data_IF_734822941009
#
_entry.id   IF_734822941009
#
_cell.length_a   1.000
_cell.length_b   1.000
_cell.length_c   1.000
_cell.angle_alpha   90.00
_cell.angle_beta   90.00
_cell.angle_gamma   90.00
#
_symmetry.space_group_name_H-M   'P 1'
#
loop_
_entity.id
_entity.type
_entity.pdbx_description
1 polymer ?
#
# COMPACT_ATOMS: atom_id res chain seq x y z
N UNK A 1 -24.67 -4.93 -15.20
CA UNK A 1 -24.34 -5.17 -13.55
C UNK A 1 -23.62 -3.96 -13.24
N UNK A 2 -24.58 -3.19 -12.60
CA UNK A 2 -23.92 -1.68 -12.06
C UNK A 2 -23.67 -2.08 -11.16
N UNK A 3 -22.35 -2.32 -10.77
CA UNK A 3 -21.36 -2.56 -9.21
C UNK A 3 -20.16 -2.16 -9.34
N UNK A 4 -20.10 -0.69 -8.59
CA UNK A 4 -18.85 -0.43 -7.71
C UNK A 4 -19.01 1.11 -7.83
N UNK A 5 -19.33 1.68 -9.12
CA UNK A 5 -19.10 3.29 -9.07
C UNK A 5 -20.19 3.50 -7.85
N UNK A 6 -21.15 3.41 -7.36
CA UNK A 6 -21.98 3.83 -6.25
C UNK A 6 -21.56 3.31 -4.89
N UNK A 7 -21.15 2.57 -4.45
CA UNK A 7 -20.88 2.56 -3.28
C UNK A 7 -20.17 3.60 -2.20
N UNK A 8 -19.42 3.93 -2.72
CA UNK A 8 -18.53 4.99 -2.03
C UNK A 8 -17.79 5.78 -2.69
N UNK A 9 -18.32 6.99 -2.33
CA UNK A 9 -17.55 8.58 -3.28
C UNK A 9 -16.42 8.46 -3.10
N UNK A 10 -16.33 8.97 -4.00
CA UNK A 10 -14.35 9.08 -4.60
C UNK A 10 -13.74 10.20 -3.54
N UNK A 11 -14.51 10.93 -2.91
CA UNK A 11 -14.21 11.98 -1.79
C UNK A 11 -13.72 11.22 -0.52
N UNK A 12 -15.05 10.29 -0.42
CA UNK A 12 -14.83 9.66 1.00
C UNK A 12 -13.44 8.36 0.57
N UNK A 13 -13.43 7.92 -0.50
CA UNK A 13 -11.99 6.95 -0.95
C UNK A 13 -10.90 7.74 -0.54
N UNK A 14 -10.99 8.99 -0.75
CA UNK A 14 -9.48 10.05 -0.96
C UNK A 14 -9.61 10.48 0.65
N UNK A 15 -9.98 11.02 1.23
CA UNK A 15 -9.98 10.70 3.15
C UNK A 15 -10.01 9.84 3.47
N UNK A 16 -10.54 8.69 3.14
CA UNK A 16 -9.68 7.06 4.30
C UNK A 16 -8.41 6.76 3.91
N UNK A 17 -7.57 6.90 2.46
CA UNK A 17 -6.29 6.66 1.95
C UNK A 17 -5.61 7.81 2.91
N UNK A 18 -6.46 8.89 2.86
CA UNK A 18 -5.38 10.11 3.81
C UNK A 18 -4.80 9.73 5.42
N UNK A 19 -6.50 9.19 5.68
CA UNK A 19 -6.44 9.28 7.59
C UNK A 19 -5.16 7.77 7.74
N UNK A 20 -5.60 6.81 6.75
CA UNK A 20 -4.74 5.24 6.76
C UNK A 20 -3.49 5.65 6.31
N UNK A 21 -2.68 6.21 5.21
CA UNK A 21 -1.51 6.85 5.66
C UNK A 21 -0.72 7.49 7.12
N UNK A 22 -1.61 8.03 7.64
CA UNK A 22 -1.15 8.91 8.54
C UNK A 22 -1.28 7.90 10.14
N UNK A 23 -2.27 6.78 9.86
CA UNK A 23 -2.70 5.99 10.92
C UNK A 23 -1.25 5.49 10.95
N UNK A 24 -0.22 4.58 9.79
CA UNK A 24 0.50 3.78 9.52
C UNK A 24 1.84 4.54 9.96
N UNK A 25 1.63 5.59 9.87
CA UNK A 25 3.12 6.30 10.26
C UNK A 25 3.07 6.65 11.55
N UNK A 26 2.20 6.51 12.40
CA UNK A 26 1.97 6.90 13.64
C UNK A 26 2.22 5.34 14.17
N UNK A 27 1.75 4.72 13.94
CA UNK A 27 1.78 2.89 14.08
C UNK A 27 3.26 2.60 13.91
N UNK A 28 3.50 2.97 13.00
CA UNK A 28 4.90 2.41 12.38
C UNK A 28 6.38 3.16 13.53
N UNK A 29 6.18 4.29 13.87
CA UNK A 29 6.30 4.96 14.51
C UNK A 29 6.52 4.12 15.67
N UNK A 30 5.38 4.29 16.62
CA UNK A 30 5.59 3.30 17.90
C UNK A 30 6.18 1.82 17.78
N UNK A 31 6.29 1.51 16.67
CA UNK A 31 6.71 0.18 16.45
C UNK A 31 8.05 -0.24 16.58
N UNK A 32 8.41 0.96 15.93
CA UNK A 32 10.33 1.06 16.15
C UNK A 32 10.68 1.79 17.61
N UNK A 33 9.60 2.34 18.19
CA UNK A 33 10.43 3.12 19.45
C UNK A 33 9.22 2.44 20.82
N UNK A 34 9.51 0.70 20.91
CA UNK A 34 8.65 0.12 21.81
C UNK A 34 8.88 1.32 23.39
N UNK A 35 7.71 1.46 23.77
CA UNK A 35 7.72 1.60 25.62
C UNK A 35 7.89 0.43 26.03
N UNK A 36 8.43 0.27 27.18
CA UNK A 36 8.89 -0.40 28.23
C UNK A 36 8.09 -2.25 28.04
N UNK A 37 6.26 -2.03 27.40
CA UNK A 37 5.56 -3.14 27.34
C UNK A 37 5.73 -3.66 25.99
N UNK A 38 6.20 -4.92 26.05
CA UNK A 38 6.44 -6.09 24.76
C UNK A 38 5.17 -6.24 24.63
N UNK A 39 3.97 -6.94 25.35
CA UNK A 39 2.77 -7.10 25.35
C UNK A 39 2.45 -6.09 23.88
N UNK A 40 2.16 -4.51 24.47
CA UNK A 40 2.06 -3.66 23.70
C UNK A 40 2.32 -3.36 22.15
N UNK A 41 3.76 -3.82 22.38
CA UNK A 41 4.23 -3.41 21.28
C UNK A 41 4.01 -4.62 20.06
N UNK A 42 3.84 -5.72 20.45
CA UNK A 42 3.54 -6.89 19.77
C UNK A 42 1.92 -6.90 18.99
N UNK A 43 0.99 -6.36 19.95
CA UNK A 43 -0.40 -6.01 19.41
C UNK A 43 -0.64 -4.69 18.31
N UNK A 44 0.61 -4.31 18.76
CA UNK A 44 0.87 -2.61 17.43
C UNK A 44 1.21 -3.25 16.56
N UNK A 45 2.44 -4.25 16.81
CA UNK A 45 2.73 -4.70 15.18
C UNK A 45 1.76 -5.57 14.22
N UNK A 46 1.02 -6.03 14.92
CA UNK A 46 -0.22 -6.75 14.37
C UNK A 46 -1.28 -6.11 13.48
N UNK A 47 -1.52 -4.62 14.27
CA UNK A 47 -2.65 -3.73 13.92
C UNK A 47 -1.58 -3.32 12.73
N UNK A 48 -0.73 -2.38 12.85
CA UNK A 48 0.44 -2.00 11.77
C UNK A 48 0.48 -2.80 10.44
N UNK A 49 0.79 -4.46 10.54
CA UNK A 49 0.54 -5.28 9.97
C UNK A 49 -0.98 -4.90 9.32
N UNK A 50 -1.76 -4.94 9.34
CA UNK A 50 -3.44 -5.35 9.44
C UNK A 50 -3.52 -4.27 8.52
N UNK A 51 -3.42 -2.99 8.77
CA UNK A 51 -3.78 -1.77 8.23
C UNK A 51 -2.92 -1.04 7.22
N UNK A 52 -1.33 -1.61 7.10
CA UNK A 52 -1.16 -1.78 5.60
C UNK A 52 -1.37 -2.90 4.77
N UNK A 53 -2.21 -3.86 4.88
CA UNK A 53 -2.38 -4.98 4.24
C UNK A 53 -4.09 -4.30 3.89
N UNK A 54 -4.56 -3.29 4.82
CA UNK A 54 -6.07 -2.94 4.10
C UNK A 54 -5.86 -1.82 3.27
N UNK A 55 -4.66 -1.01 3.26
CA UNK A 55 -4.26 0.00 2.60
C UNK A 55 -3.63 -0.52 1.61
N UNK A 56 -2.81 -1.51 1.03
CA UNK A 56 -2.56 -2.51 0.05
C UNK A 56 -3.68 -2.86 -1.18
N UNK A 57 -4.81 -3.61 -0.64
CA UNK A 57 -5.90 -3.91 -0.78
C UNK A 57 -6.57 -2.55 -1.39
N UNK A 58 -7.18 -1.72 -0.64
CA UNK A 58 -7.91 -0.47 -0.92
C UNK A 58 -7.33 0.11 -1.97
N UNK A 59 -5.80 0.80 -2.21
CA UNK A 59 -5.17 1.62 -3.08
C UNK A 59 -4.82 0.91 -4.45
N UNK A 60 -4.95 -0.46 -4.47
CA UNK A 60 -4.99 -1.52 -5.57
C UNK A 60 -6.50 -1.76 -6.22
N UNK A 61 -7.73 -1.55 -5.29
CA UNK A 61 -8.88 -1.80 -5.93
C UNK A 61 -9.04 -0.69 -6.64
N UNK A 62 -8.61 0.80 -6.01
CA UNK A 62 -8.68 1.69 -6.68
C UNK A 62 -7.97 2.02 -8.19
N UNK A 63 -7.13 1.36 -7.89
CA UNK A 63 -5.76 1.26 -8.80
C UNK A 63 -6.73 0.64 -10.39
N UNK A 64 -7.45 -1.00 -9.77
CA UNK A 64 -7.92 -1.64 -10.98
C UNK A 64 -9.43 -1.02 -11.83
N UNK A 65 -10.05 -0.56 -10.44
CA UNK A 65 -11.42 -0.65 -10.65
C UNK A 65 -11.74 0.85 -11.10
N UNK A 66 -10.88 2.15 -10.57
CA UNK A 66 -11.40 3.54 -11.22
C UNK A 66 -10.17 4.38 -11.54
N UNK A 67 -9.66 3.72 -12.50
CA UNK A 67 -8.62 4.18 -13.22
C UNK A 67 -8.52 5.52 -13.77
N UNK A 68 -10.20 6.00 -14.23
CA UNK A 68 -10.44 7.36 -15.05
C UNK A 68 -9.99 7.92 -13.93
N UNK A 69 -10.22 8.03 -12.88
CA UNK A 69 -10.69 8.53 -11.35
C UNK A 69 -9.01 9.39 -11.64
N UNK A 70 -8.33 10.18 -12.15
CA UNK A 70 -6.74 10.30 -11.97
C UNK A 70 -6.39 10.76 -11.16
N UNK A 71 -7.32 11.70 -9.75
CA UNK A 71 -7.15 12.42 -8.94
C UNK A 71 -6.46 11.00 -7.42
N UNK A 72 -8.12 10.19 -7.80
CA UNK A 72 -7.64 8.90 -6.75
C UNK A 72 -6.68 8.14 -7.11
N UNK A 73 -6.31 8.13 -8.14
CA UNK A 73 -5.53 7.05 -8.31
C UNK A 73 -4.12 7.44 -8.17
N UNK A 74 -3.47 8.73 -8.00
CA UNK A 74 -2.56 9.88 -7.60
C UNK A 74 -2.57 9.37 -6.01
N UNK A 75 -3.56 10.04 -5.06
CA UNK A 75 -3.58 9.65 -4.29
C UNK A 75 -3.88 8.08 -3.40
N UNK A 76 -3.76 7.14 -4.30
CA UNK A 76 -3.54 5.98 -4.12
C UNK A 76 -2.47 5.31 -4.05
N UNK A 77 -1.65 5.84 -5.23
CA UNK A 77 0.20 5.85 -5.33
C UNK A 77 0.77 6.71 -4.16
N UNK A 78 0.15 8.23 -4.05
CA UNK A 78 0.69 8.61 -2.72
C UNK A 78 0.65 8.14 -1.30
N UNK A 79 0.03 6.81 -0.97
CA UNK A 79 -0.31 5.86 0.09
C UNK A 79 1.22 4.80 0.24
N UNK A 80 1.89 4.13 -1.32
CA UNK A 80 2.69 3.63 -1.18
C UNK A 80 4.26 4.40 -1.40
N UNK A 81 4.21 5.90 -1.90
CA UNK A 81 5.16 6.72 -1.47
C UNK A 81 5.19 6.91 0.31
N UNK A 82 4.31 7.40 0.90
CA UNK A 82 3.93 7.32 2.16
C UNK A 82 4.73 5.95 3.19
N UNK A 83 4.62 4.95 2.88
CA UNK A 83 4.70 3.69 3.33
C UNK A 83 6.44 3.77 3.30
N UNK A 84 6.65 4.00 2.19
CA UNK A 84 8.63 3.82 1.19
C UNK A 84 9.35 4.82 2.32
N UNK A 85 8.80 6.01 2.78
CA UNK A 85 9.55 6.90 2.69
C UNK A 85 9.48 6.80 4.62
N UNK A 86 8.27 6.47 5.32
CA UNK A 86 8.06 5.68 6.58
C UNK A 86 8.97 4.70 6.86
N UNK A 87 9.53 4.45 6.01
CA UNK A 87 10.23 2.75 6.10
C UNK A 87 9.83 1.76 6.64
N UNK A 88 8.50 1.34 6.55
CA UNK A 88 7.51 0.76 6.78
C UNK A 88 7.68 -0.93 5.73
N UNK A 89 8.92 -1.38 6.40
CA UNK A 89 8.76 -2.97 6.08
C UNK A 89 7.58 -3.55 6.12
N UNK A 90 6.48 -3.58 6.95
CA UNK A 90 5.46 -4.00 6.48
C UNK A 90 4.77 -4.48 5.03
N UNK A 91 4.92 -3.58 4.49
CA UNK A 91 4.50 -3.30 3.03
C UNK A 91 5.24 -4.49 2.17
N UNK A 92 6.72 -4.43 2.17
CA UNK A 92 7.01 -5.74 1.95
C UNK A 92 6.82 -7.38 2.02
N UNK A 93 6.33 -7.16 3.39
CA UNK A 93 5.71 -8.53 4.55
C UNK A 93 4.32 -8.85 3.84
N UNK A 94 3.43 -7.75 3.10
CA UNK A 94 2.22 -8.11 3.00
C UNK A 94 1.87 -9.03 2.14
N UNK A 95 1.14 -10.42 2.61
CA UNK A 95 0.75 -11.67 1.32
C UNK A 95 -0.11 -10.96 0.53
N UNK A 96 -1.02 -9.60 0.53
CA UNK A 96 -1.44 -9.12 -0.73
C UNK A 96 -0.76 -8.39 -1.69
N UNK A 97 0.57 -8.27 -1.36
CA UNK A 97 1.10 -7.27 -2.52
C UNK A 97 1.16 -8.02 -3.96
N UNK A 98 1.72 -8.96 -3.99
CA UNK A 98 1.86 -10.03 -5.25
C UNK A 98 0.62 -9.98 -6.17
N UNK A 99 -0.23 -10.92 -4.96
CA UNK A 99 -1.58 -10.72 -5.61
C UNK A 99 -2.45 -9.82 -5.97
N UNK A 100 -2.46 -8.61 -5.82
CA UNK A 100 -2.97 -7.49 -6.09
C UNK A 100 -2.68 -7.14 -7.06
N UNK A 101 -0.68 -6.79 -7.13
CA UNK A 101 0.14 -6.44 -8.27
C UNK A 101 -0.54 -7.07 -9.60
N UNK A 102 -0.61 -8.42 -9.62
CA UNK A 102 -0.82 -9.18 -10.75
C UNK A 102 -2.18 -8.69 -11.74
N UNK A 103 -3.43 -8.02 -11.04
CA UNK A 103 -4.35 -7.55 -11.65
C UNK A 103 -4.09 -6.52 -11.76
N UNK A 104 -2.73 -5.46 -11.81
CA UNK A 104 -2.52 -4.67 -12.48
C UNK A 104 -2.76 -4.15 -13.57
N UNK A 105 -3.63 -3.72 -14.17
CA UNK A 105 -2.81 -3.09 -16.08
C UNK A 105 -2.08 -1.80 -15.86
N UNK A 106 -1.22 -2.21 -15.85
CA UNK A 106 0.34 -0.91 -15.33
C UNK A 106 0.36 0.34 -16.47
N UNK A 107 0.18 -0.24 -17.73
CA UNK A 107 0.51 0.74 -18.83
C UNK A 107 -0.66 2.30 -18.61
N UNK A 108 -1.68 1.42 -18.37
CA UNK A 108 -2.77 2.31 -18.40
C UNK A 108 -2.99 3.18 -17.25
N UNK A 109 -2.50 2.74 -16.23
CA UNK A 109 -2.06 3.83 -14.86
C UNK A 109 -1.56 5.57 -14.89
N UNK A 110 -2.65 6.60 -14.63
CA UNK A 110 -1.86 7.81 -14.48
C UNK A 110 -1.18 8.41 -13.73
N UNK A 111 -0.40 7.61 -13.00
CA UNK A 111 0.89 7.77 -12.28
C UNK A 111 1.52 6.62 -12.25
N UNK A 112 2.11 5.72 -13.73
CA UNK A 112 2.85 4.40 -13.84
C UNK A 112 4.05 4.68 -13.60
N UNK A 113 4.56 5.74 -13.87
CA UNK A 113 6.54 5.82 -13.48
C UNK A 113 6.61 5.94 -11.91
N UNK A 114 5.81 6.96 -11.33
CA UNK A 114 6.09 6.96 -9.90
C UNK A 114 5.45 5.65 -8.89
N UNK A 115 4.57 5.10 -9.56
CA UNK A 115 4.20 3.80 -9.26
C UNK A 115 5.05 2.33 -9.20
N UNK A 116 5.33 2.96 -10.59
CA UNK A 116 6.88 1.64 -10.74
C UNK A 116 7.87 1.78 -9.66
N UNK A 117 8.24 3.50 -9.64
CA UNK A 117 9.41 3.67 -8.65
C UNK A 117 9.34 3.09 -7.14
N UNK A 118 8.09 3.39 -6.73
CA UNK A 118 7.71 3.08 -5.27
C UNK A 118 7.94 1.21 -4.92
N UNK A 119 7.27 0.87 -6.33
CA UNK A 119 7.39 -0.51 -6.40
C UNK A 119 8.58 -1.26 -6.46
N UNK A 120 9.73 -0.94 -6.90
CA UNK A 120 11.00 -1.40 -7.07
C UNK A 120 11.64 -0.83 -5.58
N UNK A 121 11.33 0.69 -4.96
CA UNK A 121 11.90 0.50 -3.58
C UNK A 121 11.34 -0.50 -2.53
N UNK A 122 9.47 -0.78 -2.94
CA UNK A 122 9.19 -1.78 -1.31
C UNK A 122 10.08 -3.04 -2.09
N UNK A 123 10.25 -3.73 -3.17
CA UNK A 123 11.00 -4.73 -3.45
C UNK A 123 12.37 -4.59 -2.79
N UNK A 124 12.90 -3.28 -2.74
CA UNK A 124 13.89 -3.67 -2.45
C UNK A 124 14.37 -3.64 -0.54
N UNK A 125 12.95 -3.57 -0.04
CA UNK A 125 12.89 -3.71 1.34
C UNK A 125 12.55 -4.93 1.87
N UNK A 126 12.02 -5.79 0.93
CA UNK A 126 12.11 -7.62 1.15
C UNK A 126 13.00 -7.72 1.57
N UNK A 127 13.23 -8.48 2.72
CA UNK A 127 14.46 -9.71 3.29
C UNK A 127 13.89 -10.75 2.48
N UNK A 128 13.10 -11.04 2.00
CA UNK A 128 12.87 -12.48 1.11
C UNK A 128 13.35 -12.37 -0.57
N UNK A 129 14.50 -12.93 -0.64
CA UNK A 129 15.42 -13.40 -1.64
C UNK A 129 13.88 -14.00 -3.25
N UNK A 130 13.12 -14.36 -2.81
CA UNK A 130 11.51 -15.17 -3.78
C UNK A 130 11.00 -13.65 -3.89
N UNK A 131 10.74 -12.83 -2.39
CA UNK A 131 9.63 -11.41 -3.25
C UNK A 131 10.80 -10.58 -4.21
N UNK A 132 11.89 -10.55 -3.49
CA UNK A 132 13.17 -10.04 -4.46
C UNK A 132 12.49 -10.02 -5.79
N UNK A 133 13.28 -11.53 -6.14
CA UNK A 133 12.39 -12.45 -7.49
C UNK A 133 11.23 -12.25 -8.89
N UNK A 134 10.28 -12.52 -7.64
CA UNK A 134 9.21 -12.05 -7.78
C UNK A 134 8.77 -10.26 -8.56
N UNK A 135 9.39 -9.67 -7.70
CA UNK A 135 9.68 -7.84 -8.17
C UNK A 135 10.36 -7.89 -9.51
N UNK A 136 11.32 -8.43 -9.74
CA UNK A 136 11.94 -8.12 -10.92
C UNK A 136 11.24 -8.99 -11.97
N UNK A 137 11.31 -9.98 -11.74
CA UNK A 137 10.11 -10.68 -12.89
C UNK A 137 8.35 -9.71 -13.24
N UNK A 138 8.17 -9.48 -12.19
CA UNK A 138 6.86 -8.58 -13.22
C UNK A 138 7.22 -7.33 -13.54
N UNK A 139 8.47 -6.88 -13.25
CA UNK A 139 9.05 -5.72 -13.67
C UNK A 139 9.71 -5.60 -15.43
N UNK A 140 9.78 -6.20 -16.01
CA UNK A 140 10.23 -7.37 -17.20
C UNK A 140 9.45 -7.59 -17.99
#
# INVERSE_FOLDING_TARGET
MDRGAEAISPELARSSLWCMGRLICSLGFQVMNPEDSEQLASIMQKILQTMVDFALQKSFGILNNLSGEHKLCLDAVEVFVGLVCAGCNEAAKSPFLFPCLSTIQIERLPARHSFIKVLMQIGGMANDENVKKCYLKWLV
#
